data_IF_131174932344
#
_entry.id   IF_131174932344
#
_cell.length_a   1.000
_cell.length_b   1.000
_cell.length_c   1.000
_cell.angle_alpha   90.00
_cell.angle_beta   90.00
_cell.angle_gamma   90.00
#
_symmetry.space_group_name_H-M   'P 1'
#
loop_
_entity.id
_entity.type
_entity.pdbx_description
1 polymer ?
#
# COMPACT_ATOMS: atom_id res chain seq x y z
N UNK A 1 -10.79 18.56 -72.21
CA UNK A 1 -11.37 18.89 -70.50
C UNK A 1 -10.88 17.91 -69.81
N UNK A 2 -9.63 18.35 -69.08
CA UNK A 2 -8.90 16.88 -68.09
C UNK A 2 -9.63 17.11 -67.00
N UNK A 3 -10.41 15.70 -66.30
CA UNK A 3 -10.75 15.46 -64.73
C UNK A 3 -9.66 15.14 -64.21
N UNK A 4 -9.32 16.24 -63.21
CA UNK A 4 -8.26 16.12 -61.69
C UNK A 4 -9.11 15.57 -60.70
N UNK A 5 -9.40 14.07 -60.93
CA UNK A 5 -10.04 13.33 -59.57
C UNK A 5 -8.96 12.75 -59.14
N UNK A 6 -8.27 12.80 -58.33
CA UNK A 6 -7.17 11.57 -57.60
C UNK A 6 -6.44 12.09 -56.29
N UNK A 7 -6.61 13.50 -55.98
CA UNK A 7 -5.74 14.15 -54.87
C UNK A 7 -6.38 13.83 -53.31
N UNK A 8 -7.87 13.49 -53.13
CA UNK A 8 -8.48 13.34 -51.99
C UNK A 8 -8.47 12.33 -51.32
N UNK A 9 -8.33 11.07 -51.63
CA UNK A 9 -8.77 9.91 -50.97
C UNK A 9 -7.59 9.39 -50.14
N UNK A 10 -6.26 9.74 -50.41
CA UNK A 10 -4.97 9.59 -49.55
C UNK A 10 -5.01 10.14 -48.31
N UNK A 11 -5.56 11.53 -48.26
CA UNK A 11 -5.88 12.35 -46.60
C UNK A 11 -6.62 11.89 -45.88
N UNK A 12 -7.78 11.67 -46.58
CA UNK A 12 -9.06 10.65 -45.76
C UNK A 12 -8.48 9.49 -45.17
N UNK A 13 -7.78 8.60 -45.84
CA UNK A 13 -7.14 7.35 -44.85
C UNK A 13 -5.73 7.88 -43.75
N UNK A 14 -5.05 8.64 -44.32
CA UNK A 14 -4.12 8.72 -42.99
C UNK A 14 -4.95 9.72 -41.92
N UNK A 15 -6.10 10.41 -42.15
CA UNK A 15 -6.89 10.74 -40.76
C UNK A 15 -7.42 9.93 -39.94
N UNK A 16 -7.87 8.64 -40.83
CA UNK A 16 -8.60 7.20 -40.37
C UNK A 16 -7.63 6.66 -39.69
N UNK A 17 -6.84 6.39 -40.20
CA UNK A 17 -5.35 5.68 -39.24
C UNK A 17 -5.32 6.16 -37.71
N UNK A 18 -4.94 7.44 -38.28
CA UNK A 18 -4.49 8.77 -37.11
C UNK A 18 -5.75 8.39 -35.64
N UNK A 19 -7.00 8.80 -36.58
CA UNK A 19 -8.01 8.48 -35.66
C UNK A 19 -7.85 6.69 -34.54
N UNK A 20 -7.75 6.10 -35.35
CA UNK A 20 -7.79 4.88 -34.84
C UNK A 20 -6.53 4.37 -34.02
N UNK A 21 -5.71 4.70 -34.28
CA UNK A 21 -4.15 4.62 -33.31
C UNK A 21 -4.49 5.15 -32.06
N UNK A 22 -4.71 6.80 -31.91
CA UNK A 22 -5.22 7.23 -31.40
C UNK A 22 -6.17 6.63 -29.93
N UNK A 23 -7.66 6.15 -30.68
CA UNK A 23 -8.19 5.06 -29.60
C UNK A 23 -7.44 4.35 -29.16
N UNK A 24 -7.01 3.04 -29.58
CA UNK A 24 -6.11 2.30 -29.32
C UNK A 24 -5.32 2.62 -28.03
N UNK A 25 -4.68 3.77 -28.15
CA UNK A 25 -3.48 4.37 -27.02
C UNK A 25 -3.99 4.64 -26.17
N UNK A 26 -5.70 5.02 -26.19
CA UNK A 26 -6.35 5.44 -25.52
C UNK A 26 -7.03 4.29 -24.22
N UNK A 27 -7.67 2.99 -25.12
CA UNK A 27 -8.05 1.99 -24.51
C UNK A 27 -6.30 1.13 -24.03
N UNK A 28 -5.66 1.26 -24.55
CA UNK A 28 -4.13 0.66 -23.72
C UNK A 28 -4.13 1.05 -22.16
N UNK A 29 -4.23 2.75 -22.39
CA UNK A 29 -4.12 3.65 -20.84
C UNK A 29 -4.91 3.32 -20.04
N UNK A 30 -6.37 3.22 -20.08
CA UNK A 30 -7.59 2.35 -19.78
C UNK A 30 -7.25 0.88 -19.06
N UNK A 31 -6.60 0.30 -19.55
CA UNK A 31 -6.01 -1.32 -18.96
C UNK A 31 -4.88 -1.36 -18.00
N UNK A 32 -4.45 -0.52 -17.98
CA UNK A 32 -3.02 0.19 -17.27
C UNK A 32 -3.54 0.31 -15.61
N UNK A 33 -4.91 0.19 -15.24
CA UNK A 33 -5.69 0.29 -13.82
C UNK A 33 -4.87 -0.87 -13.68
N UNK A 34 -3.56 -0.75 -12.70
CA UNK A 34 -2.65 -1.28 -11.79
C UNK A 34 -3.83 -1.56 -10.56
N UNK A 35 -4.50 -2.95 -10.46
CA UNK A 35 -4.93 -3.55 -9.30
C UNK A 35 -3.67 -3.78 -8.44
N UNK A 36 -3.34 -2.87 -7.95
CA UNK A 36 -2.10 -2.39 -6.68
C UNK A 36 -3.44 -3.55 -5.63
N UNK A 37 -3.52 -5.03 -6.02
CA UNK A 37 -4.04 -5.68 -4.85
C UNK A 37 -3.25 -5.30 -3.90
N UNK A 38 -3.44 -4.55 -2.71
CA UNK A 38 -2.90 -4.63 -1.70
C UNK A 38 -3.25 -5.54 -0.61
N UNK A 39 -2.70 -6.76 -1.30
CA UNK A 39 -2.65 -7.63 -0.04
C UNK A 39 -1.83 -7.03 1.28
N UNK A 40 -2.49 -6.61 1.80
CA UNK A 40 -2.69 -6.37 3.65
C UNK A 40 -1.44 -7.72 3.42
N UNK A 41 -0.41 -7.48 3.67
CA UNK A 41 0.62 -8.65 4.81
C UNK A 41 -0.39 -9.48 5.47
N UNK A 42 -1.06 -10.47 5.73
CA UNK A 42 -1.72 -11.00 6.73
C UNK A 42 -0.69 -11.30 8.23
N UNK A 43 -1.53 -10.58 8.90
CA UNK A 43 -0.74 -10.06 10.55
C UNK A 43 -1.57 -11.70 10.60
N UNK A 44 -0.25 -11.88 12.31
CA UNK A 44 -0.80 -12.69 13.30
C UNK A 44 -1.99 -11.59 14.20
N UNK A 45 -2.99 -12.55 14.91
CA UNK A 45 -3.96 -12.01 15.37
C UNK A 45 -3.39 -11.43 16.91
N UNK A 46 -2.73 -12.58 17.49
CA UNK A 46 -1.95 -11.44 18.87
C UNK A 46 -0.73 -12.20 18.91
N UNK A 47 -0.42 -11.19 20.06
CA UNK A 47 1.05 -11.80 20.60
C UNK A 47 1.58 -10.85 21.49
N UNK A 48 2.43 -11.49 22.58
CA UNK A 48 2.41 -11.30 24.00
C UNK A 48 4.26 -10.78 23.92
N UNK A 49 4.04 -9.39 24.17
CA UNK A 49 6.16 -9.29 24.12
C UNK A 49 6.07 -8.69 25.55
N UNK A 50 6.75 -9.17 26.51
CA UNK A 50 7.14 -8.72 27.89
C UNK A 50 8.31 -7.72 27.90
N UNK A 51 9.40 -8.85 27.10
CA UNK A 51 10.79 -8.42 27.19
C UNK A 51 11.51 -7.95 25.67
N UNK A 52 10.51 -7.14 24.83
CA UNK A 52 10.83 -6.36 24.03
C UNK A 52 11.54 -5.22 23.66
N UNK A 53 12.37 -4.86 23.21
CA UNK A 53 13.14 -3.60 23.19
C UNK A 53 12.22 -2.71 22.19
N UNK A 54 12.53 -1.45 21.68
CA UNK A 54 12.50 -0.68 20.58
C UNK A 54 12.86 -1.21 19.27
N UNK A 55 14.03 -2.26 19.31
CA UNK A 55 14.65 -3.00 18.36
C UNK A 55 13.38 -4.05 17.64
N UNK A 56 12.39 -4.46 18.33
CA UNK A 56 11.27 -5.14 17.97
C UNK A 56 9.95 -4.94 16.95
N UNK A 57 10.15 -3.44 16.96
CA UNK A 57 8.88 -2.23 16.05
C UNK A 57 8.53 -3.01 14.76
N UNK A 58 9.70 -3.23 14.00
CA UNK A 58 9.48 -4.41 12.76
C UNK A 58 8.90 -5.51 12.91
N UNK A 59 9.33 -6.51 14.13
CA UNK A 59 8.62 -7.35 14.36
C UNK A 59 6.85 -7.30 14.85
N UNK A 60 6.88 -6.18 15.61
CA UNK A 60 5.40 -5.95 16.45
C UNK A 60 4.39 -5.44 14.94
N UNK A 61 4.79 -4.91 14.01
CA UNK A 61 4.03 -4.69 12.81
C UNK A 61 3.12 -5.70 12.56
N UNK A 62 3.62 -7.08 12.01
CA UNK A 62 2.69 -8.30 11.82
C UNK A 62 2.12 -8.96 12.56
N UNK A 63 1.57 -7.95 13.89
CA UNK A 63 0.61 -8.55 14.46
C UNK A 63 -0.44 -7.61 14.35
N UNK A 64 -2.08 -7.98 14.69
CA UNK A 64 -2.85 -6.83 14.79
C UNK A 64 -2.93 -6.59 16.13
N UNK A 65 -3.16 -7.30 17.15
CA UNK A 65 -2.99 -6.92 18.19
C UNK A 65 -1.62 -7.14 18.95
N UNK A 66 -0.98 -6.50 19.95
CA UNK A 66 0.28 -6.49 20.45
C UNK A 66 -0.10 -6.21 22.05
N UNK A 67 0.45 -6.86 23.15
CA UNK A 67 1.18 -6.61 24.13
C UNK A 67 2.67 -6.82 24.60
N UNK A 68 2.75 -5.29 25.46
CA UNK A 68 4.51 -4.98 25.36
C UNK A 68 4.16 -4.37 27.02
N UNK A 69 5.65 -4.15 27.73
CA UNK A 69 5.64 -3.76 28.59
C UNK A 69 6.20 -2.10 27.69
N UNK A 70 5.29 -1.29 28.04
CA UNK A 70 5.61 0.18 27.36
C UNK A 70 6.60 1.18 28.12
N UNK A 71 6.98 0.93 29.10
CA UNK A 71 8.15 1.37 29.93
C UNK A 71 9.54 1.45 28.51
N UNK A 72 9.89 0.20 27.89
CA UNK A 72 10.53 0.30 27.12
C UNK A 72 10.42 0.78 25.61
N UNK A 73 9.27 1.40 25.32
CA UNK A 73 8.59 1.90 23.95
C UNK A 73 8.51 3.17 24.16
N UNK A 74 8.94 4.38 22.80
CA UNK A 74 8.82 5.79 23.41
C UNK A 74 7.07 6.11 22.66
N UNK A 75 6.50 7.31 22.82
CA UNK A 75 5.42 8.04 22.09
C UNK A 75 5.98 7.77 20.41
N UNK A 76 6.57 8.21 19.98
CA UNK A 76 7.20 8.04 18.41
C UNK A 76 6.81 6.00 17.65
N UNK A 77 7.19 5.31 18.75
CA UNK A 77 7.32 3.84 18.45
C UNK A 77 5.66 3.22 18.23
N UNK A 78 5.50 3.66 19.40
CA UNK A 78 3.37 3.48 19.93
C UNK A 78 3.24 3.79 18.40
N UNK A 79 3.53 5.05 17.81
CA UNK A 79 2.53 5.80 16.88
C UNK A 79 2.71 5.14 15.61
N UNK A 80 3.82 5.06 15.59
CA UNK A 80 4.40 3.62 14.57
C UNK A 80 3.62 2.67 13.83
N UNK A 81 3.77 1.88 15.45
CA UNK A 81 2.57 0.82 15.61
C UNK A 81 1.47 0.56 14.77
N UNK A 82 0.40 2.37 15.49
CA UNK A 82 -0.54 2.54 15.56
C UNK A 82 -1.05 2.68 13.73
N UNK A 83 0.08 3.45 13.32
CA UNK A 83 0.11 3.84 11.86
C UNK A 83 0.06 2.73 10.95
N UNK A 84 0.45 1.49 11.43
CA UNK A 84 0.53 0.28 10.41
C UNK A 84 -0.79 -0.93 10.98
N UNK A 85 -2.06 0.11 11.73
CA UNK A 85 -3.03 -0.50 12.46
C UNK A 85 -2.65 -1.86 12.89
N UNK A 86 -1.86 -1.39 14.35
CA UNK A 86 -1.31 -2.74 15.28
C UNK A 86 -1.93 -1.96 16.71
N UNK A 87 -3.06 -2.57 17.12
CA UNK A 87 -3.61 -2.61 18.65
C UNK A 87 -2.28 -2.56 19.27
N UNK A 88 -2.23 -1.79 20.11
CA UNK A 88 -0.98 -1.66 21.20
C UNK A 88 -2.08 -1.93 22.75
N UNK A 89 -1.44 -3.05 23.37
CA UNK A 89 -2.34 -2.98 24.75
C UNK A 89 -0.62 -3.18 25.85
N UNK A 90 -0.71 -2.34 26.67
CA UNK A 90 0.67 -1.91 28.01
C UNK A 90 0.06 -3.04 28.84
N UNK A 91 1.38 -3.75 29.09
CA UNK A 91 1.72 -4.87 30.49
C UNK A 91 1.48 -4.24 31.29
N UNK A 92 0.74 -4.24 32.70
CA UNK A 92 0.81 -3.39 34.20
C UNK A 92 1.19 -4.63 35.54
N UNK A 93 2.32 -4.95 35.78
CA UNK A 93 2.47 -5.48 36.95
C UNK A 93 1.96 -4.62 38.18
N UNK A 94 0.60 -5.38 38.87
CA UNK A 94 0.34 -4.83 40.06
C UNK A 94 -0.24 -5.60 40.90
N UNK A 95 1.30 -5.19 41.95
CA UNK A 95 1.41 -6.25 42.97
C UNK A 95 2.05 -7.13 43.24
N UNK A 96 3.64 -7.00 42.30
CA UNK A 96 4.86 -7.76 42.93
C UNK A 96 5.59 -6.06 43.67
N UNK A 97 6.27 -6.87 44.20
CA UNK A 97 7.17 -6.17 45.40
C UNK A 97 8.66 -6.22 44.40
N UNK A 98 9.19 -5.48 43.52
CA UNK A 98 10.48 -5.81 43.00
C UNK A 98 11.38 -5.43 43.74
N UNK A 99 12.88 -6.29 44.94
CA UNK A 99 13.72 -5.39 44.79
C UNK A 99 14.86 -5.22 43.44
N UNK A 100 14.68 -3.86 43.20
CA UNK A 100 15.85 -3.34 42.21
C UNK A 100 17.44 -3.55 43.22
#
# INVERSE_FOLDING_TARGET
>A
MKCKSGKNRRKRNACFFLGILSLVTVVLCLSASCNADGRKAQKYAYGVFLNADRKAVPKLKNYETVVIDAQYFSKKDIRKLHADGTKVYSYLNIGSVENF
#
